data_IF_748265538562
#
_entry.id   IF_748265538562
#
_cell.length_a   1.000
_cell.length_b   1.000
_cell.length_c   1.000
_cell.angle_alpha   90.00
_cell.angle_beta   90.00
_cell.angle_gamma   90.00
#
_symmetry.space_group_name_H-M   'P 1'
#
loop_
_entity.id
_entity.type
_entity.pdbx_description
1 polymer ?
#
# COMPACT_ATOMS: atom_id res chain seq x y z
N UNK A 1 6.47 45.05 -39.68
CA UNK A 1 6.24 44.88 -38.44
C UNK A 1 7.47 43.87 -37.69
N UNK A 2 8.39 44.42 -37.66
CA UNK A 2 9.33 43.54 -37.15
C UNK A 2 9.37 43.24 -35.78
N UNK A 3 9.32 42.48 -35.03
CA UNK A 3 9.42 42.12 -33.67
C UNK A 3 10.94 42.41 -32.70
N UNK A 4 10.58 43.15 -31.46
CA UNK A 4 11.93 43.27 -30.52
C UNK A 4 12.56 42.28 -30.13
N UNK A 5 14.32 42.88 -30.37
CA UNK A 5 15.28 41.65 -30.04
C UNK A 5 14.97 41.00 -28.57
N UNK A 6 14.22 41.54 -27.79
CA UNK A 6 13.65 40.63 -26.46
C UNK A 6 13.04 39.79 -26.28
N UNK A 7 11.54 39.60 -27.18
CA UNK A 7 10.75 38.87 -27.58
C UNK A 7 11.49 37.63 -28.04
N UNK A 8 12.24 37.87 -28.84
CA UNK A 8 12.89 36.73 -29.78
C UNK A 8 13.81 35.66 -28.59
N UNK A 9 14.17 36.59 -27.51
CA UNK A 9 14.87 35.57 -26.64
C UNK A 9 14.34 35.28 -25.51
N UNK A 10 12.80 35.39 -25.26
CA UNK A 10 12.21 34.89 -24.57
C UNK A 10 11.80 33.84 -25.71
N UNK A 11 11.51 34.17 -26.17
CA UNK A 11 11.14 32.45 -27.06
C UNK A 11 11.52 31.65 -26.79
N UNK A 12 13.02 31.79 -27.50
CA UNK A 12 14.10 30.52 -27.26
C UNK A 12 14.42 30.06 -26.25
N UNK A 13 14.33 30.72 -24.97
CA UNK A 13 14.56 29.70 -23.72
C UNK A 13 13.49 29.02 -23.75
N UNK A 14 11.63 29.66 -23.59
CA UNK A 14 10.77 28.83 -23.62
C UNK A 14 10.54 27.52 -24.21
N UNK A 15 11.30 27.38 -25.69
CA UNK A 15 11.73 26.31 -26.60
C UNK A 15 12.84 25.53 -26.04
N UNK A 16 13.89 25.89 -25.16
CA UNK A 16 15.04 25.00 -25.24
C UNK A 16 14.68 23.98 -24.10
N UNK A 17 13.30 24.83 -23.07
CA UNK A 17 13.08 23.94 -21.56
C UNK A 17 12.17 23.11 -21.96
N UNK A 18 11.19 23.22 -23.27
CA UNK A 18 10.40 22.49 -23.03
C UNK A 18 11.18 21.73 -24.21
N UNK A 19 12.12 21.55 -25.26
CA UNK A 19 12.76 20.24 -25.26
C UNK A 19 13.87 19.54 -24.32
N UNK A 20 14.05 20.22 -23.73
CA UNK A 20 14.56 19.91 -22.37
C UNK A 20 13.82 18.74 -21.66
N UNK A 21 12.68 19.26 -21.23
CA UNK A 21 11.70 18.54 -20.02
C UNK A 21 10.98 17.32 -21.30
N UNK A 22 10.60 17.59 -22.36
CA UNK A 22 10.09 16.61 -23.55
C UNK A 22 11.60 15.26 -23.86
N UNK A 23 12.86 15.30 -23.17
CA UNK A 23 13.94 14.81 -23.38
C UNK A 23 13.66 14.05 -22.49
N UNK A 24 13.59 14.28 -21.16
CA UNK A 24 13.92 14.14 -19.78
C UNK A 24 12.62 13.42 -19.49
N UNK A 25 11.33 13.06 -20.36
CA UNK A 25 10.41 12.57 -20.16
C UNK A 25 10.27 11.52 -21.10
N UNK A 26 11.30 11.74 -22.05
CA UNK A 26 11.33 10.73 -22.86
C UNK A 26 12.12 8.86 -22.72
N UNK A 27 12.91 8.65 -21.63
CA UNK A 27 13.79 8.12 -21.02
C UNK A 27 13.05 7.04 -20.16
N UNK A 28 11.40 7.71 -19.92
CA UNK A 28 10.73 7.09 -18.62
C UNK A 28 9.93 5.67 -18.97
N UNK A 29 9.75 5.97 -20.50
CA UNK A 29 8.73 4.47 -21.12
C UNK A 29 8.95 3.37 -21.16
N UNK A 30 9.24 3.06 -20.05
CA UNK A 30 9.60 1.25 -19.91
C UNK A 30 7.91 0.81 -19.95
N UNK A 31 7.32 -0.38 -20.26
CA UNK A 31 6.03 -0.05 -20.57
C UNK A 31 5.94 -1.01 -19.17
N UNK A 32 4.66 -0.07 -18.06
CA UNK A 32 3.79 -0.08 -17.30
C UNK A 32 3.08 -1.58 -17.63
N UNK A 33 3.61 -2.38 -17.22
CA UNK A 33 2.10 -3.31 -17.44
C UNK A 33 0.86 -3.32 -16.65
N UNK A 34 0.51 -2.03 -16.31
CA UNK A 34 -0.32 -1.58 -15.48
C UNK A 34 -0.47 -1.84 -13.73
N UNK A 35 1.13 -2.30 -13.22
CA UNK A 35 1.30 -2.79 -11.82
C UNK A 35 1.97 -1.05 -11.09
N UNK A 36 1.89 -1.11 -10.13
CA UNK A 36 2.54 -0.06 -9.40
C UNK A 36 4.17 -0.25 -9.19
N UNK A 37 4.47 0.85 -9.62
CA UNK A 37 6.10 0.62 -9.12
C UNK A 37 7.00 -0.14 -8.29
N UNK A 38 8.41 -0.65 -7.86
CA UNK A 38 8.86 -1.28 -7.34
C UNK A 38 9.28 -0.29 -6.51
N UNK A 39 9.57 -0.89 -5.05
CA UNK A 39 9.56 0.04 -3.46
C UNK A 39 10.68 1.06 -3.49
N UNK A 40 11.68 0.46 -4.01
CA UNK A 40 12.83 1.93 -4.15
C UNK A 40 12.45 2.74 -5.15
N UNK A 41 11.27 2.27 -5.99
CA UNK A 41 11.36 3.77 -6.66
C UNK A 41 10.48 4.63 -6.21
N UNK A 42 9.22 3.64 -5.60
CA UNK A 42 8.01 4.70 -4.84
C UNK A 42 8.89 5.46 -3.88
N UNK A 43 10.25 5.03 -3.30
CA UNK A 43 10.60 5.56 -1.97
C UNK A 43 11.57 6.93 -2.96
N UNK A 44 12.05 6.75 -3.65
CA UNK A 44 13.10 7.74 -4.60
C UNK A 44 12.02 8.32 -5.29
N UNK A 45 10.98 8.67 -5.42
CA UNK A 45 10.49 9.16 -6.04
C UNK A 45 9.06 9.50 -5.33
N UNK A 46 8.54 9.91 -4.57
CA UNK A 46 7.52 9.75 -3.19
C UNK A 46 6.73 10.88 -4.12
N UNK A 47 7.01 11.86 -3.75
CA UNK A 47 6.38 13.59 -4.20
C UNK A 47 5.85 13.32 -5.75
N UNK A 48 6.58 12.60 -6.51
CA UNK A 48 5.81 11.82 -7.52
C UNK A 48 4.30 11.56 -7.75
N UNK A 49 4.32 10.33 -6.58
CA UNK A 49 3.40 8.95 -6.88
C UNK A 49 2.60 9.63 -5.25
N UNK A 50 2.83 10.15 -4.39
CA UNK A 50 1.92 10.56 -3.20
C UNK A 50 0.44 11.38 -3.63
N UNK A 51 0.48 12.39 -4.42
CA UNK A 51 -0.83 13.10 -4.72
C UNK A 51 -1.33 12.10 -5.46
N UNK A 52 -1.02 11.96 -6.57
CA UNK A 52 -1.77 10.91 -7.71
C UNK A 52 -2.45 9.57 -6.85
N UNK A 53 -2.22 8.80 -5.80
CA UNK A 53 -2.43 8.18 -5.54
C UNK A 53 -3.94 8.17 -4.65
N UNK A 54 -3.77 9.40 -3.92
CA UNK A 54 -4.58 10.10 -3.29
C UNK A 54 -5.73 10.50 -4.19
N UNK A 55 -5.48 10.49 -5.09
CA UNK A 55 -6.74 10.87 -5.81
C UNK A 55 -7.31 9.83 -6.61
N UNK A 56 -6.50 8.96 -6.25
CA UNK A 56 -7.28 7.56 -7.53
C UNK A 56 -8.48 7.26 -6.91
N UNK A 57 -9.12 7.10 -7.91
CA UNK A 57 -10.82 6.35 -7.68
C UNK A 57 -11.18 4.85 -7.88
N UNK A 58 -11.24 4.12 -6.83
CA UNK A 58 -11.87 2.65 -6.65
C UNK A 58 -12.76 2.29 -7.97
N UNK A 59 -13.49 1.78 -9.12
CA UNK A 59 -14.24 1.05 -9.11
C UNK A 59 -14.92 -0.48 -8.60
N UNK A 60 -15.74 -0.01 -7.90
CA UNK A 60 -15.88 -1.16 -6.89
C UNK A 60 -17.07 -2.26 -7.32
N UNK A 61 -17.13 -1.87 -8.58
CA UNK A 61 -17.27 -3.24 -9.70
C UNK A 61 -16.21 -3.90 -10.31
N UNK A 62 -15.90 -3.57 -10.79
CA UNK A 62 -14.10 -3.91 -11.55
C UNK A 62 -13.00 -3.92 -10.30
N UNK A 63 -13.17 -4.19 -9.12
CA UNK A 63 -12.52 -4.35 -7.89
C UNK A 63 -11.68 -5.86 -8.04
N UNK A 64 -10.56 -6.01 -6.78
CA UNK A 64 -10.81 -7.58 -6.75
C UNK A 64 -9.79 -7.60 -5.65
N UNK A 65 -9.38 -8.39 -5.10
CA UNK A 65 -8.54 -8.51 -3.81
C UNK A 65 -7.35 -8.51 -4.10
N UNK A 66 -7.03 -9.02 -5.15
CA UNK A 66 -5.16 -8.48 -5.89
C UNK A 66 -5.10 -7.00 -6.04
N UNK A 67 -5.98 -6.33 -6.83
CA UNK A 67 -5.80 -5.03 -7.10
C UNK A 67 -6.06 -4.07 -5.16
N UNK A 68 -6.87 -4.37 -4.70
CA UNK A 68 -6.31 -4.09 -3.43
C UNK A 68 -4.89 -4.17 -2.27
N UNK A 69 -4.38 -5.29 -2.60
CA UNK A 69 -3.12 -5.73 -2.34
C UNK A 69 -2.35 -4.91 -2.64
N UNK A 70 -2.16 -4.46 -3.82
CA UNK A 70 -1.46 -2.99 -4.99
C UNK A 70 -1.75 -1.80 -4.45
N UNK A 71 -2.98 -1.83 -3.93
CA UNK A 71 -3.45 -0.20 -2.93
C UNK A 71 -2.51 -0.18 -1.98
N UNK A 72 -3.02 -0.86 -1.19
CA UNK A 72 -2.26 -0.96 0.04
C UNK A 72 -0.97 -1.13 0.57
N UNK A 73 -0.13 -1.78 -0.55
CA UNK A 73 1.11 -1.75 -0.81
C UNK A 73 1.53 -0.41 -1.36
N UNK A 74 1.10 0.19 -2.21
CA UNK A 74 1.73 1.69 -2.61
C UNK A 74 1.32 2.43 -1.79
N UNK A 75 0.20 2.18 -0.22
CA UNK A 75 0.13 3.24 0.74
C UNK A 75 0.97 2.81 1.75
N UNK A 76 1.52 1.66 1.41
CA UNK A 76 2.68 1.65 2.74
C UNK A 76 3.88 1.85 2.57
N UNK A 77 4.68 1.50 0.89
CA UNK A 77 5.44 2.13 1.12
C UNK A 77 5.65 3.61 0.93
N UNK A 78 4.43 4.40 0.92
CA UNK A 78 4.22 5.79 1.03
C UNK A 78 4.19 6.09 2.53
N UNK A 79 4.02 5.74 3.36
CA UNK A 79 3.33 5.78 4.86
C UNK A 79 2.10 6.36 4.37
N UNK A 80 1.30 5.94 4.30
CA UNK A 80 -0.08 6.84 3.92
C UNK A 80 -1.03 6.11 4.93
N UNK A 81 -0.70 6.18 6.35
CA UNK A 81 -1.13 5.60 7.33
C UNK A 81 -2.68 5.32 7.36
N UNK A 82 -3.47 6.76 6.46
CA UNK A 82 -5.04 6.64 7.00
C UNK A 82 -5.16 6.22 5.61
N UNK A 83 -4.38 6.13 4.55
CA UNK A 83 -5.18 5.40 3.26
C UNK A 83 -4.76 4.03 3.33
N UNK A 84 -3.90 3.23 4.11
CA UNK A 84 -3.62 2.00 4.55
C UNK A 84 -4.70 1.34 5.63
N UNK A 85 -5.45 2.03 6.14
CA UNK A 85 -6.73 1.66 7.24
C UNK A 85 -7.85 1.84 6.24
N UNK A 86 -7.99 2.62 5.54
CA UNK A 86 -9.11 3.04 4.42
C UNK A 86 -9.53 2.02 3.65
N UNK A 87 -8.21 0.60 3.10
CA UNK A 87 -8.29 0.01 2.12
C UNK A 87 -8.65 -1.13 2.61
N UNK A 88 -7.54 -1.39 3.96
CA UNK A 88 -8.13 -2.76 4.97
C UNK A 88 -9.70 -2.65 5.43
N UNK A 89 -9.96 -1.56 5.52
CA UNK A 89 -11.74 -1.57 5.97
C UNK A 89 -12.62 -1.50 4.91
N UNK A 90 -12.17 -1.27 3.36
CA UNK A 90 -12.86 -1.37 2.64
C UNK A 90 -13.05 -3.36 2.04
N UNK A 91 -11.85 -3.80 2.36
CA UNK A 91 -11.36 -5.42 1.99
C UNK A 91 -11.96 -5.87 3.02
N UNK A 92 -12.37 -4.98 4.14
CA UNK A 92 -13.40 -5.56 5.14
C UNK A 92 -15.11 -4.70 5.24
N UNK A 93 -15.25 -4.95 3.75
CA UNK A 93 -16.85 -4.63 4.00
C UNK A 93 -17.46 -5.83 2.11
N UNK A 94 -15.99 -6.24 1.37
CA UNK A 94 -16.12 -7.08 0.33
C UNK A 94 -16.13 -8.36 0.89
N UNK A 95 -17.41 -9.03 1.43
CA UNK A 95 -17.65 -10.19 2.37
C UNK A 95 -17.52 -11.47 1.40
N UNK A 96 -16.96 -11.58 0.04
CA UNK A 96 -16.53 -12.46 -1.10
C UNK A 96 -15.43 -12.63 -0.93
N UNK A 97 -14.13 -11.48 -0.47
CA UNK A 97 -13.05 -11.80 -0.30
C UNK A 97 -12.24 -12.43 1.04
N UNK A 98 -12.47 -13.13 1.43
CA UNK A 98 -11.91 -14.15 2.35
C UNK A 98 -10.12 -13.80 2.24
N UNK A 99 -9.04 -13.59 3.36
CA UNK A 99 -7.70 -13.44 3.22
C UNK A 99 -7.30 -14.39 2.34
N UNK A 100 -7.89 -16.15 2.96
CA UNK A 100 -7.06 -16.56 2.64
C UNK A 100 -7.19 -17.15 1.06
N UNK A 101 -8.03 -16.77 0.45
CA UNK A 101 -8.65 -17.07 -1.19
C UNK A 101 -7.89 -16.31 -1.87
N UNK A 102 -7.12 -15.10 -1.34
CA UNK A 102 -6.36 -14.28 -2.23
C UNK A 102 -4.99 -14.82 -3.26
N UNK A 103 -5.79 -14.42 -4.58
CA UNK A 103 -4.74 -15.44 -5.32
C UNK A 103 -3.36 -14.91 -5.50
N UNK A 104 -2.46 -15.97 -5.86
CA UNK A 104 -1.21 -15.64 -5.94
C UNK A 104 -1.04 -14.91 -7.15
N UNK A 105 -0.13 -13.55 -6.85
CA UNK A 105 -0.28 -12.51 -8.41
C UNK A 105 0.76 -13.07 -8.92
N UNK A 106 1.88 -13.83 -8.57
CA UNK A 106 3.12 -13.71 -9.67
C UNK A 106 3.74 -12.52 -9.38
N UNK A 107 4.16 -11.87 -8.92
CA UNK A 107 4.53 -10.17 -9.36
C UNK A 107 5.89 -10.90 -9.71
N UNK A 108 6.66 -10.28 -10.86
CA UNK A 108 7.88 -10.55 -11.32
C UNK A 108 8.93 -9.43 -10.61
N UNK A 109 8.67 -8.52 -9.96
CA UNK A 109 9.52 -7.88 -9.36
C UNK A 109 9.80 -8.62 -7.73
N UNK A 110 10.94 -9.11 -7.04
CA UNK A 110 11.40 -9.49 -5.75
C UNK A 110 10.37 -8.88 -4.74
N UNK A 111 11.03 -7.78 -4.75
CA UNK A 111 10.52 -6.73 -3.72
C UNK A 111 9.31 -6.23 -3.41
N UNK A 112 8.75 -5.88 -4.56
CA UNK A 112 7.62 -5.79 -4.18
C UNK A 112 6.48 -6.96 -4.13
N UNK A 113 6.79 -8.13 -4.69
CA UNK A 113 6.24 -9.32 -4.28
C UNK A 113 6.34 -9.78 -3.09
N UNK A 114 7.53 -9.67 -2.49
CA UNK A 114 7.55 -10.06 -0.96
C UNK A 114 6.91 -9.21 -0.31
N UNK A 115 6.50 -7.44 -0.51
CA UNK A 115 5.80 -6.89 0.21
C UNK A 115 4.49 -7.41 0.05
N UNK A 116 3.82 -7.62 -1.09
CA UNK A 116 2.55 -7.78 -1.29
C UNK A 116 2.33 -9.38 -0.57
N UNK A 117 3.17 -10.06 -0.69
CA UNK A 117 3.26 -11.00 0.86
C UNK A 117 3.05 -11.21 1.79
N UNK A 118 3.34 -9.82 2.86
CA UNK A 118 3.03 -9.41 3.87
C UNK A 118 1.85 -9.04 4.12
N UNK A 119 1.03 -8.39 3.29
CA UNK A 119 0.00 -7.91 3.75
C UNK A 119 -1.86 -8.73 4.03
N UNK A 120 -1.28 -10.00 3.60
CA UNK A 120 -2.30 -10.55 3.89
C UNK A 120 -2.02 -10.69 5.63
N UNK A 121 -0.88 -11.38 6.26
CA UNK A 121 -0.78 -10.77 7.83
C UNK A 121 -1.37 -10.02 8.04
N UNK A 122 -1.35 -8.74 7.72
CA UNK A 122 -1.89 -7.32 8.04
C UNK A 122 -3.34 -7.13 8.33
N UNK A 123 -3.61 -8.13 6.82
CA UNK A 123 -5.56 -8.35 6.94
C UNK A 123 -6.03 -9.43 8.03
N UNK A 124 -5.50 -10.50 8.17
CA UNK A 124 -5.39 -11.15 9.56
C UNK A 124 -5.45 -11.03 10.99
N UNK A 125 -4.37 -9.82 11.07
CA UNK A 125 -4.23 -8.92 12.37
C UNK A 125 -5.61 -7.82 12.33
N UNK A 126 -5.86 -7.41 11.54
CA UNK A 126 -6.84 -6.33 11.74
C UNK A 126 -8.16 -7.22 11.69
N UNK A 127 -8.52 -8.27 11.09
CA UNK A 127 -9.60 -9.04 10.64
C UNK A 127 -9.89 -9.87 12.12
N UNK A 128 -8.89 -10.82 12.42
CA UNK A 128 -9.28 -11.74 13.69
C UNK A 128 -9.25 -10.86 14.93
N UNK A 129 -9.05 -9.71 15.19
CA UNK A 129 -9.07 -8.29 16.21
C UNK A 129 -10.51 -7.99 16.62
N UNK A 130 -10.89 -8.08 15.18
CA UNK A 130 -12.58 -7.62 15.39
C UNK A 130 -13.15 -9.13 15.84
N UNK A 131 -12.91 -10.37 14.89
CA UNK A 131 -13.34 -11.49 15.25
C UNK A 131 -13.56 -11.88 16.80
N UNK A 132 -12.28 -11.53 17.27
CA UNK A 132 -12.00 -11.45 18.54
C UNK A 132 -13.09 -11.21 19.69
N UNK A 133 -13.55 -9.94 19.04
CA UNK A 133 -14.27 -8.71 19.93
C UNK A 133 -15.59 -9.53 19.61
N UNK A 134 -16.19 -10.04 18.89
CA UNK A 134 -17.47 -10.88 18.37
C UNK A 134 -17.96 -10.11 17.02
N UNK A 135 -17.16 -9.54 16.48
CA UNK A 135 -17.78 -9.18 15.39
C UNK A 135 -17.34 -9.84 14.27
N UNK A 136 -17.96 -10.68 13.47
CA UNK A 136 -18.11 -11.81 12.54
C UNK A 136 -17.80 -10.53 11.19
N UNK A 137 -17.09 -11.31 10.24
CA UNK A 137 -17.64 -10.91 8.45
C UNK A 137 -18.51 -10.18 8.36
N UNK A 138 -19.98 -10.44 8.75
CA UNK A 138 -20.64 -10.64 8.13
C UNK A 138 -21.50 -9.33 8.58
N UNK A 139 -21.07 -8.78 9.24
CA UNK A 139 -21.57 -7.80 10.61
C UNK A 139 -22.15 -6.64 9.47
N UNK A 140 -23.29 -5.98 9.29
CA UNK A 140 -23.60 -4.64 9.04
C UNK A 140 -22.65 -3.52 9.70
N UNK A 141 -22.60 -2.62 9.08
CA UNK A 141 -21.55 -1.71 9.58
C UNK A 141 -22.41 -0.88 10.80
N UNK A 142 -23.97 -1.42 11.23
CA UNK A 142 -24.66 -0.40 11.99
C UNK A 142 -25.55 -2.18 12.88
N UNK A 143 -25.61 -1.95 14.06
CA UNK A 143 -25.79 -3.07 14.55
C UNK A 143 -26.29 -3.12 16.09
N UNK A 144 -26.79 -3.47 16.62
CA UNK A 144 -27.07 -3.03 18.49
C UNK A 144 -26.76 -4.50 19.25
N UNK A 145 -26.67 -4.20 20.54
CA UNK A 145 -26.23 -5.04 21.27
C UNK A 145 -27.04 -6.82 21.25
N UNK A 146 -27.78 -6.51 21.11
CA UNK A 146 -28.18 -7.87 20.77
C UNK A 146 -27.71 -8.65 19.62
N UNK A 147 -27.90 -8.04 18.28
CA UNK A 147 -26.92 -8.87 17.87
C UNK A 147 -25.84 -9.32 17.91
N UNK A 148 -25.05 -8.26 18.57
CA UNK A 148 -23.42 -8.67 19.00
C UNK A 148 -23.72 -9.39 20.05
N UNK A 149 -24.54 -9.85 20.95
CA UNK A 149 -24.41 -11.37 21.72
C UNK A 149 -24.80 -12.24 21.14
N UNK A 150 -25.49 -12.37 20.30
CA UNK A 150 -26.06 -13.20 19.15
C UNK A 150 -24.42 -14.12 18.80
N UNK A 151 -23.68 -12.70 17.91
CA UNK A 151 -22.94 -13.20 17.05
C UNK A 151 -21.76 -13.78 18.08
N UNK A 152 -21.61 -12.71 19.64
CA UNK A 152 -20.55 -13.29 20.68
C UNK A 152 -20.68 -15.38 20.68
N UNK A 153 -21.82 -15.71 20.43
CA UNK A 153 -22.34 -16.67 20.94
C UNK A 153 -21.98 -17.68 19.60
N UNK A 154 -21.84 -17.47 18.86
CA UNK A 154 -20.98 -18.52 17.60
C UNK A 154 -20.08 -18.25 17.81
N UNK A 155 -19.78 -19.49 17.00
CA UNK A 155 -18.39 -19.78 17.18
C UNK A 155 -17.12 -18.74 16.17
N UNK A 156 -15.97 -18.37 16.74
CA UNK A 156 -15.55 -17.44 15.90
C UNK A 156 -14.65 -17.75 14.25
N UNK A 157 -14.85 -17.33 13.18
CA UNK A 157 -14.29 -17.61 12.17
C UNK A 157 -13.03 -17.14 11.50
N UNK A 158 -11.92 -17.36 11.70
CA UNK A 158 -11.08 -17.07 12.01
C UNK A 158 -10.12 -16.29 10.72
N UNK A 159 -9.88 -15.55 10.25
CA UNK A 159 -9.19 -15.57 8.66
C UNK A 159 -7.44 -15.67 9.02
N UNK A 160 -7.50 -16.64 7.76
CA UNK A 160 -6.04 -17.30 7.40
C UNK A 160 -5.07 -16.66 5.79
N UNK A 161 -3.38 -16.63 6.26
CA UNK A 161 -2.96 -16.24 5.46
C UNK A 161 -3.43 -17.24 3.67
N UNK A 162 -3.20 -16.68 2.87
CA UNK A 162 -2.84 -17.43 1.65
C UNK A 162 -1.63 -18.60 1.69
N UNK A 163 -1.91 -20.02 1.43
CA UNK A 163 -0.01 -20.54 1.53
C UNK A 163 0.91 -20.16 0.17
N UNK A 164 0.34 -19.07 -0.73
CA UNK A 164 1.43 -18.72 -1.47
C UNK A 164 2.41 -17.81 -0.67
N UNK A 165 2.01 -16.98 0.06
CA UNK A 165 2.27 -15.98 0.86
C UNK A 165 3.59 -16.64 1.55
N UNK A 166 4.07 -18.08 2.09
CA UNK A 166 4.77 -18.46 2.80
C UNK A 166 5.76 -19.14 2.01
N UNK A 167 5.78 -19.78 0.50
CA UNK A 167 6.25 -19.92 -0.62
C UNK A 167 7.53 -18.90 -0.88
N UNK A 168 6.86 -17.18 -0.87
CA UNK A 168 7.97 -16.14 -1.36
C UNK A 168 9.30 -15.96 -0.52
N UNK A 169 10.18 -15.68 -1.17
CA UNK A 169 11.50 -15.68 -0.46
C UNK A 169 11.36 -14.30 0.68
N UNK A 170 12.08 -14.75 1.49
CA UNK A 170 12.61 -13.18 2.17
C UNK A 170 13.54 -12.48 0.94
N UNK A 171 13.88 -11.27 0.65
CA UNK A 171 15.10 -10.46 -0.37
C UNK A 171 16.13 -10.80 0.44
N UNK A 172 16.93 -10.37 -0.17
CA UNK A 172 18.90 -10.14 0.16
C UNK A 172 19.05 -8.80 0.76
N UNK A 173 18.94 -8.16 0.37
CA UNK A 173 19.30 -6.56 0.86
C UNK A 173 17.35 -6.20 1.43
N UNK A 174 18.05 -5.75 2.73
CA UNK A 174 17.19 -5.36 3.72
C UNK A 174 16.42 -3.92 2.81
N UNK A 175 14.98 -4.20 3.03
CA UNK A 175 14.42 -2.65 2.14
C UNK A 175 13.92 -2.29 3.33
N UNK A 176 14.49 -0.86 3.88
CA UNK A 176 14.23 -0.06 4.56
C UNK A 176 12.77 0.88 4.67
N UNK A 177 11.66 0.95 5.05
CA UNK A 177 10.42 1.31 4.27
C UNK A 177 10.27 2.78 5.62
N UNK A 178 11.27 3.74 5.25
CA UNK A 178 10.65 4.85 6.78
C UNK A 178 8.96 5.33 6.91
N UNK A 179 9.25 6.03 7.87
CA UNK A 179 7.68 6.70 8.49
C UNK A 179 7.97 8.25 8.63
N UNK A 180 6.81 8.50 8.86
CA UNK A 180 7.18 10.10 8.99
C UNK A 180 7.46 10.33 10.48
N UNK A 181 8.49 11.16 10.94
CA UNK A 181 8.36 11.45 12.25
C UNK A 181 7.97 12.88 12.35
N UNK A 182 7.02 12.82 13.77
CA UNK A 182 6.14 14.22 13.93
C UNK A 182 7.25 14.99 14.74
N UNK A 183 7.66 14.52 15.29
CA UNK A 183 9.29 15.46 15.97
C UNK A 183 10.16 16.41 14.91
N UNK A 184 10.72 15.45 14.12
CA UNK A 184 12.14 15.47 12.82
C UNK A 184 11.16 15.94 12.17
N UNK A 185 9.51 15.59 11.56
CA UNK A 185 9.54 16.52 9.98
C UNK A 185 9.51 16.14 8.95
N UNK A 186 10.23 14.85 8.73
CA UNK A 186 10.61 14.48 7.64
C UNK A 186 10.64 12.81 7.61
N UNK A 187 10.48 12.03 6.94
CA UNK A 187 10.75 10.92 6.61
C UNK A 187 12.03 10.13 7.33
N UNK A 188 11.83 9.35 8.57
CA UNK A 188 13.11 8.63 9.17
C UNK A 188 13.04 6.86 9.14
N UNK A 189 13.84 6.18 8.77
CA UNK A 189 14.16 4.82 9.04
C UNK A 189 14.19 4.39 10.00
N UNK A 190 13.27 2.61 10.67
CA UNK A 190 13.85 2.73 12.42
C UNK A 190 15.38 2.18 12.12
N UNK A 191 15.12 2.28 13.42
CA UNK A 191 17.00 2.04 13.97
C UNK A 191 17.52 0.27 13.64
N UNK A 192 16.36 -0.29 13.74
CA UNK A 192 16.29 -1.87 13.40
C UNK A 192 15.61 -2.55 13.83
N UNK A 193 15.44 -4.19 13.52
CA UNK A 193 14.38 -5.11 13.55
C UNK A 193 14.04 -5.81 15.06
N UNK A 194 14.88 -4.55 15.94
CA UNK A 194 14.88 -5.26 17.69
C UNK A 194 14.12 -4.19 18.13
N UNK A 195 13.68 -3.25 17.67
CA UNK A 195 13.00 -2.00 17.47
C UNK A 195 10.96 -2.54 18.01
N UNK A 196 10.43 -1.95 18.96
CA UNK A 196 9.16 -2.69 19.50
C UNK A 196 7.81 -2.27 18.67
N UNK A 197 8.36 -1.15 17.49
CA UNK A 197 7.71 -0.83 16.70
C UNK A 197 7.95 -1.22 14.92
N UNK A 198 8.66 -2.32 15.17
CA UNK A 198 8.72 -2.86 13.92
C UNK A 198 7.68 -3.79 13.71
N UNK A 199 7.68 -4.16 12.56
CA UNK A 199 6.64 -4.87 12.11
C UNK A 199 6.89 -6.46 12.03
N UNK A 200 6.06 -7.33 12.86
CA UNK A 200 7.07 -8.73 12.79
C UNK A 200 6.41 -9.33 11.39
N UNK A 201 5.50 -9.00 10.69
CA UNK A 201 5.61 -9.38 9.19
C UNK A 201 6.00 -9.28 8.75
N UNK A 202 6.33 -8.15 8.34
CA UNK A 202 7.40 -7.70 7.45
C UNK A 202 9.01 -8.09 7.82
N UNK A 203 9.76 -8.21 9.25
CA UNK A 203 10.70 -8.56 9.59
C UNK A 203 10.94 -10.31 9.23
N UNK A 204 10.20 -11.06 9.27
CA UNK A 204 10.81 -12.45 8.62
C UNK A 204 10.82 -12.61 6.77
N UNK A 205 10.50 -11.43 6.29
CA UNK A 205 10.63 -11.23 5.10
C UNK A 205 12.01 -10.52 4.90
N UNK A 206 12.50 -9.70 5.77
CA UNK A 206 13.88 -9.43 5.41
C UNK A 206 12.95 -7.47 5.34
N UNK A 207 12.44 -7.09 5.37
CA UNK A 207 11.89 -5.79 5.37
C UNK A 207 11.55 -4.65 6.99
N UNK A 208 12.02 -4.06 6.77
CA UNK A 208 12.11 -2.88 7.95
C UNK A 208 11.12 -1.72 8.00
N UNK A 209 10.24 -2.15 8.50
CA UNK A 209 8.98 -0.57 8.38
C UNK A 209 8.09 -1.38 9.95
N UNK A 210 7.80 0.83 10.22
CA UNK A 210 7.18 0.84 11.19
C UNK A 210 5.68 -0.09 11.03
N UNK A 211 4.96 -0.72 12.55
CA UNK A 211 3.98 -2.05 12.49
C UNK A 211 2.78 -0.37 11.92
N UNK A 212 1.90 -1.14 10.99
CA UNK A 212 1.02 0.08 10.33
C UNK A 212 -0.05 -0.05 11.18
N UNK A 213 -0.96 1.16 11.31
CA UNK A 213 -2.41 0.96 11.76
C UNK A 213 -3.12 0.27 11.25
N UNK A 214 -3.29 -0.97 11.53
CA UNK A 214 -3.87 -1.57 10.77
C UNK A 214 -5.32 -1.86 11.19
N UNK A 215 -6.27 -1.66 12.56
CA UNK A 215 -6.91 -1.98 13.39
C UNK A 215 -7.95 -0.61 13.06
N UNK A 216 -9.28 -0.68 12.51
CA UNK A 216 -10.36 0.09 12.43
C UNK A 216 -11.66 0.15 12.84
N UNK A 217 -12.49 1.04 13.68
CA UNK A 217 -13.63 0.62 14.14
C UNK A 217 -14.53 0.19 13.53
#
# INVERSE_FOLDING_TARGET
MTLPPWLTTIKRRLTGDQESSEAAQSTASEVSDGRPPPPRELLAHRTHYELPLLNRRVDAADDSPILALYRIYEHLILDQHLEIRNEIEAFWYHKDWAVVDIPDPCDPDPERYTCLACIPALLCLAFNRRIEMGLPREAPPIFNHDMLDEWRAQEPKFEKVPVWTEKVPQIEETLVIPHWDNNERKFVPLAGFDCGEASKEFADKNILVWHPHVHFA
#
